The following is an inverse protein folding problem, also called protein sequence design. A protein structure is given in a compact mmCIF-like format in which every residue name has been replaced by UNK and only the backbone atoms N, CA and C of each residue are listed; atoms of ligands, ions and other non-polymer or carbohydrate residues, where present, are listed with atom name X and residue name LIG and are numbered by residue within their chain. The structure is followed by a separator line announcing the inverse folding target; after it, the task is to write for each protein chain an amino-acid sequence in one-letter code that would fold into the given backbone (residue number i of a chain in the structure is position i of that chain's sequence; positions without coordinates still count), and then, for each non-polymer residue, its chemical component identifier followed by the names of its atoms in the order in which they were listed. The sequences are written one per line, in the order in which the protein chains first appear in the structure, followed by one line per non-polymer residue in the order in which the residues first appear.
data_IF_469336971519
#
_entry.id   IF_469336971519
#
_cell.length_a   1.000
_cell.length_b   1.000
_cell.length_c   1.000
_cell.angle_alpha   90.00
_cell.angle_beta   90.00
_cell.angle_gamma   90.00
#
_symmetry.space_group_name_H-M   'P 1'
#
loop_
_entity.id
_entity.type
_entity.pdbx_description
1 polymer ?
#
# COMPACT_ATOMS: atom_id res chain seq x y z
N UNK A 1 5.91 -9.74 19.87
CA UNK A 1 4.54 -9.66 19.01
C UNK A 1 3.75 -8.04 19.10
N UNK A 2 3.52 -7.50 18.27
CA UNK A 2 2.81 -6.05 18.62
C UNK A 2 1.37 -6.50 19.01
N UNK A 3 1.02 -5.61 19.84
CA UNK A 3 -0.61 -5.95 20.08
C UNK A 3 -1.31 -4.26 20.72
N UNK A 4 -1.97 -3.74 18.85
CA UNK A 4 -2.51 -2.28 18.87
C UNK A 4 -3.13 -1.98 20.55
N UNK A 5 -4.13 -3.37 20.92
CA UNK A 5 -4.75 -2.94 21.56
C UNK A 5 -4.28 -2.46 23.16
N UNK A 6 -3.11 -2.89 23.01
CA UNK A 6 -2.21 -2.63 24.65
C UNK A 6 -1.59 -1.23 25.11
N UNK A 7 -1.14 -0.28 23.33
CA UNK A 7 -0.64 0.63 22.95
C UNK A 7 -1.82 1.59 23.71
N UNK A 8 -0.74 2.59 24.12
CA UNK A 8 -1.83 3.82 25.26
C UNK A 8 -1.58 4.91 23.91
N UNK A 9 -2.92 5.30 23.20
CA UNK A 9 -3.08 6.63 22.09
C UNK A 9 -2.48 7.76 23.04
N UNK A 10 -2.02 8.80 21.93
CA UNK A 10 -1.45 10.31 22.53
C UNK A 10 -2.65 11.02 22.02
N UNK A 11 -2.66 11.95 23.23
CA UNK A 11 -3.83 12.64 23.17
C UNK A 11 -3.63 13.19 21.29
N UNK A 12 -5.04 13.80 20.79
CA UNK A 12 -5.33 14.25 19.39
C UNK A 12 -4.57 15.22 18.67
N UNK A 13 -4.38 16.48 19.96
CA UNK A 13 -3.38 17.69 19.54
C UNK A 13 -2.25 17.91 19.55
N UNK A 14 -1.48 16.48 20.15
CA UNK A 14 -0.11 16.13 20.06
C UNK A 14 0.30 15.51 18.92
N UNK A 15 -0.75 14.92 18.15
CA UNK A 15 -0.80 14.43 16.44
C UNK A 15 -0.15 15.14 16.08
N UNK A 16 -0.26 16.67 15.72
CA UNK A 16 0.25 17.28 14.83
C UNK A 16 1.92 17.74 14.96
N UNK A 17 2.25 17.71 13.39
CA UNK A 17 3.34 17.72 12.99
C UNK A 17 4.17 18.92 13.05
N UNK A 18 5.39 19.16 13.01
CA UNK A 18 5.86 20.75 12.77
C UNK A 18 6.15 20.14 11.43
N UNK A 19 7.10 21.43 10.57
CA UNK A 19 7.72 21.25 9.27
C UNK A 19 8.89 20.27 9.16
N UNK A 20 9.54 20.48 10.32
CA UNK A 20 10.73 19.56 10.33
C UNK A 20 10.49 17.82 10.43
N UNK A 21 9.14 17.76 11.04
CA UNK A 21 8.51 16.26 11.64
C UNK A 21 8.16 15.47 10.45
N UNK A 22 7.01 16.69 9.91
CA UNK A 22 6.48 15.81 8.45
C UNK A 22 7.63 15.73 7.59
N UNK A 23 8.50 16.16 7.52
CA UNK A 23 9.49 15.55 6.56
C UNK A 23 10.69 14.54 7.16
N UNK A 24 10.61 13.58 6.55
CA UNK A 24 11.19 12.85 7.19
C UNK A 24 12.49 12.43 6.43
N UNK A 25 14.13 12.00 6.53
CA UNK A 25 14.95 11.42 6.00
C UNK A 25 14.56 10.59 5.48
N UNK A 26 14.42 10.52 4.05
CA UNK A 26 14.33 9.36 3.00
C UNK A 26 15.30 8.07 3.05
N UNK A 27 14.57 6.91 2.68
CA UNK A 27 15.19 6.08 2.69
C UNK A 27 16.54 5.71 1.95
N UNK A 28 17.22 4.95 1.47
CA UNK A 28 18.27 4.49 0.50
C UNK A 28 17.67 3.51 -0.12
N UNK A 29 17.56 3.71 -1.58
CA UNK A 29 16.61 2.15 -2.48
C UNK A 29 17.83 1.21 -2.71
N UNK A 30 19.04 1.74 -2.17
CA UNK A 30 19.55 0.45 -2.39
C UNK A 30 19.89 -0.57 -1.59
N UNK A 31 19.91 -0.04 -0.41
CA UNK A 31 20.11 -0.56 0.69
C UNK A 31 18.91 -1.22 1.69
N UNK A 32 18.00 -0.28 1.45
CA UNK A 32 16.52 -0.65 2.46
C UNK A 32 16.16 -2.54 2.26
N UNK A 33 15.25 -2.37 2.65
CA UNK A 33 14.69 -4.16 3.45
C UNK A 33 13.60 -3.73 2.41
N UNK A 34 13.12 -4.71 1.03
CA UNK A 34 12.08 -4.55 0.37
C UNK A 34 11.07 -4.53 1.26
N UNK A 35 10.84 -5.03 3.06
CA UNK A 35 9.62 -4.87 3.47
C UNK A 35 9.49 -3.66 4.45
N UNK A 36 10.48 -2.85 4.60
CA UNK A 36 10.69 -1.49 4.59
C UNK A 36 9.82 -0.71 3.65
N UNK A 37 9.87 -0.79 2.21
CA UNK A 37 9.30 -0.39 1.51
C UNK A 37 8.04 -0.50 0.96
N UNK A 38 7.60 -2.07 1.04
CA UNK A 38 6.20 -2.54 1.32
C UNK A 38 5.69 -2.09 2.70
N UNK A 39 6.06 -2.02 3.61
CA UNK A 39 5.70 -1.43 4.75
C UNK A 39 5.02 0.00 4.82
N UNK A 40 5.90 0.90 4.09
CA UNK A 40 5.63 2.95 3.52
C UNK A 40 4.71 2.46 2.64
N UNK A 41 4.57 1.43 1.36
CA UNK A 41 3.60 1.63 0.43
C UNK A 41 2.25 0.89 0.92
N UNK A 42 2.09 0.30 2.13
CA UNK A 42 0.80 -0.04 2.85
C UNK A 42 0.52 0.77 3.35
N UNK A 43 1.22 1.17 4.27
CA UNK A 43 0.90 2.33 5.22
C UNK A 43 0.09 3.43 4.61
N UNK A 44 0.94 4.20 3.27
CA UNK A 44 0.48 5.04 2.38
C UNK A 44 -0.93 4.91 1.71
N UNK A 45 -1.44 3.89 1.79
CA UNK A 45 -2.09 3.31 0.75
C UNK A 45 -3.66 3.66 2.40
N UNK A 46 -3.39 3.07 3.39
CA UNK A 46 -4.03 3.22 4.56
C UNK A 46 -4.31 4.80 4.73
N UNK A 47 -3.54 5.48 4.82
CA UNK A 47 -3.94 6.61 5.24
C UNK A 47 -4.21 7.31 3.93
N UNK A 48 -4.38 7.17 2.71
CA UNK A 48 -4.87 7.58 1.44
C UNK A 48 -6.48 7.44 1.79
N UNK A 49 -6.49 5.97 1.75
CA UNK A 49 -7.91 5.66 2.42
C UNK A 49 -8.90 6.15 3.46
N UNK A 50 -7.78 6.45 4.41
CA UNK A 50 -8.72 7.02 5.95
C UNK A 50 -8.89 8.43 5.39
N UNK A 51 -8.03 9.13 4.46
CA UNK A 51 -8.59 10.47 4.40
C UNK A 51 -9.93 11.04 3.54
N UNK A 52 -9.37 9.81 2.50
CA UNK A 52 -10.39 9.93 1.64
C UNK A 52 -12.24 9.99 2.30
N UNK A 53 -11.84 8.52 3.34
CA UNK A 53 -13.88 7.87 4.21
C UNK A 53 -13.61 9.53 4.99
N UNK A 54 -12.87 9.85 5.56
CA UNK A 54 -12.68 11.61 6.40
C UNK A 54 -13.59 11.83 6.03
N UNK A 55 -13.10 12.47 4.28
CA UNK A 55 -13.31 13.76 3.28
C UNK A 55 -14.54 13.58 3.25
N UNK A 56 -15.43 12.04 2.89
CA UNK A 56 -16.61 12.04 2.42
C UNK A 56 -17.72 11.63 3.72
N UNK A 57 -17.34 11.30 4.99
CA UNK A 57 -18.05 11.82 6.11
C UNK A 57 -17.96 12.87 6.41
N UNK A 58 -17.22 13.85 6.60
CA UNK A 58 -17.49 15.17 6.68
C UNK A 58 -18.17 16.20 5.96
N UNK A 59 -18.35 15.79 4.41
CA UNK A 59 -19.50 16.01 3.64
C UNK A 59 -21.06 15.48 3.63
N UNK A 60 -21.18 14.71 4.25
CA UNK A 60 -22.48 14.14 4.54
C UNK A 60 -22.58 14.19 6.22
N UNK A 61 -22.32 14.61 7.02
CA UNK A 61 -22.48 15.02 8.06
C UNK A 61 -23.00 16.20 8.36
N UNK A 62 -24.31 16.13 9.21
CA UNK A 62 -24.94 17.68 9.25
C UNK A 62 -24.89 18.06 10.95
N UNK A 63 -23.86 17.30 11.49
CA UNK A 63 -23.02 17.81 13.02
C UNK A 63 -22.04 18.35 12.95
N UNK A 64 -22.26 19.90 12.75
CA UNK A 64 -21.26 20.62 13.00
C UNK A 64 -19.85 20.71 14.59
N UNK A 65 -20.40 19.83 15.90
CA UNK A 65 -19.15 19.78 16.46
C UNK A 65 -18.25 18.63 15.84
N UNK A 66 -19.29 17.33 15.07
CA UNK A 66 -18.61 16.21 15.33
C UNK A 66 -17.56 16.86 13.42
N UNK A 67 -18.14 17.90 12.65
CA UNK A 67 -16.98 17.95 11.78
C UNK A 67 -15.88 18.75 12.30
N UNK A 68 -16.33 19.21 13.68
CA UNK A 68 -14.87 19.99 14.27
C UNK A 68 -13.85 18.84 14.86
N UNK A 69 -14.55 17.93 14.92
CA UNK A 69 -13.23 16.26 15.76
C UNK A 69 -12.89 15.84 14.55
N UNK A 70 -13.37 15.88 13.26
CA UNK A 70 -13.20 15.49 12.10
C UNK A 70 -12.12 16.36 11.41
N UNK A 71 -12.13 17.57 11.83
CA UNK A 71 -11.18 18.57 10.83
C UNK A 71 -10.07 18.42 11.43
N UNK A 72 -9.66 18.24 12.95
CA UNK A 72 -8.60 18.29 13.45
C UNK A 72 -8.15 16.75 13.19
N UNK A 73 -8.70 15.46 13.17
CA UNK A 73 -8.14 14.20 12.63
C UNK A 73 -7.48 14.29 11.56
N UNK A 74 -8.42 14.92 10.64
CA UNK A 74 -8.16 14.83 9.31
C UNK A 74 -6.93 15.85 8.92
N UNK A 75 -6.56 16.74 10.08
CA UNK A 75 -5.06 17.53 9.75
C UNK A 75 -3.71 16.46 9.99
N UNK A 76 -4.19 15.68 10.82
CA UNK A 76 -3.18 14.77 11.39
C UNK A 76 -3.06 13.63 10.33
N UNK A 77 -4.05 13.35 9.78
CA UNK A 77 -3.95 12.05 9.25
C UNK A 77 -3.44 12.29 7.51
N UNK A 78 -3.82 13.69 7.25
CA UNK A 78 -2.60 14.30 5.85
C UNK A 78 -1.25 14.33 6.45
N UNK A 79 -0.80 14.75 7.23
CA UNK A 79 0.41 15.03 7.99
C UNK A 79 1.08 13.86 7.98
N UNK A 80 0.10 12.66 8.42
CA UNK A 80 1.06 11.44 8.54
C UNK A 80 0.94 10.63 6.95
N UNK A 81 0.09 10.77 6.46
CA UNK A 81 0.36 10.19 4.76
C UNK A 81 1.15 11.13 4.32
N UNK A 82 1.55 12.37 4.06
CA UNK A 82 2.95 12.75 3.38
C UNK A 82 4.11 12.57 4.15
N UNK A 83 4.45 12.17 5.45
CA UNK A 83 5.39 11.89 6.76
C UNK A 83 5.78 10.22 5.72
N UNK A 84 5.05 9.48 5.86
CA UNK A 84 5.03 8.24 4.97
C UNK A 84 5.60 8.25 3.38
N UNK A 85 4.57 9.24 3.02
CA UNK A 85 4.74 9.07 1.52
C UNK A 85 6.60 9.50 0.77
N UNK A 86 6.60 10.71 1.78
CA UNK A 86 8.07 10.93 1.58
C UNK A 86 9.22 10.56 2.22
N UNK A 87 8.73 9.45 3.07
CA UNK A 87 10.20 8.40 3.27
C UNK A 87 10.81 7.57 1.76
N UNK A 88 9.94 7.84 0.80
CA UNK A 88 10.37 7.15 0.03
C UNK A 88 10.92 8.02 -1.19
N UNK A 89 12.22 7.66 -1.27
CA UNK A 89 13.41 9.22 -2.36
C UNK A 89 12.97 8.83 -3.66
N UNK A 90 13.43 10.42 -3.88
CA UNK A 90 13.39 11.15 -5.00
C UNK A 90 14.11 10.47 -6.39
N UNK A 91 15.21 9.84 -5.78
CA UNK A 91 15.65 8.83 -7.12
C UNK A 91 15.27 7.45 -7.28
N UNK A 92 14.14 6.72 -6.79
CA UNK A 92 13.49 5.59 -6.66
C UNK A 92 12.83 5.78 -8.25
N UNK A 93 12.02 5.33 -9.49
CA UNK A 93 11.83 4.86 -10.64
C UNK A 93 10.12 4.47 -10.52
N UNK A 94 9.76 5.29 -11.47
CA UNK A 94 8.10 4.86 -11.42
C UNK A 94 8.20 3.19 -11.54
N UNK A 95 8.80 2.46 -12.74
CA UNK A 95 8.92 1.00 -12.57
C UNK A 95 9.33 0.26 -11.21
N UNK A 96 10.30 1.32 -10.46
CA UNK A 96 10.89 0.59 -9.41
C UNK A 96 9.49 0.56 -8.31
N UNK A 97 9.17 1.89 -8.33
CA UNK A 97 7.72 1.98 -7.19
C UNK A 97 6.70 0.64 -7.61
N UNK A 98 6.34 0.60 -8.86
CA UNK A 98 5.35 0.00 -9.21
C UNK A 98 5.56 -1.44 -8.97
N UNK A 99 6.97 -2.06 -9.05
CA UNK A 99 7.27 -3.12 -8.80
C UNK A 99 7.18 -3.40 -6.96
N UNK A 100 7.33 -2.49 -6.32
CA UNK A 100 7.13 -2.52 -5.38
C UNK A 100 5.53 -2.33 -4.63
N UNK A 101 5.01 -1.86 -5.32
CA UNK A 101 3.21 -1.99 -5.26
C UNK A 101 2.60 -3.36 -5.73
N UNK A 102 3.32 -4.18 -6.68
CA UNK A 102 2.93 -5.32 -7.09
C UNK A 102 3.27 -6.35 -6.33
N UNK A 103 4.89 -6.14 -5.19
CA UNK A 103 5.51 -7.41 -4.30
C UNK A 103 4.28 -6.35 -3.03
N UNK A 104 4.09 -5.89 -2.81
CA UNK A 104 2.71 -5.62 -1.67
C UNK A 104 1.59 -6.36 -1.86
N UNK A 105 0.69 -5.63 -3.53
CA UNK A 105 0.06 -6.66 -3.92
C UNK A 105 -0.13 -8.82 -3.12
N UNK A 106 1.03 -9.28 -3.89
CA UNK A 106 1.39 -10.53 -3.65
C UNK A 106 1.45 -10.67 -1.88
N UNK A 107 2.10 -10.35 -1.55
CA UNK A 107 2.47 -10.19 0.19
C UNK A 107 1.28 -10.34 0.87
N UNK A 108 0.50 -9.29 0.86
CA UNK A 108 -0.55 -9.11 1.77
C UNK A 108 -1.94 -10.13 1.19
N UNK A 109 -2.01 -9.95 -0.01
CA UNK A 109 -3.22 -11.40 -0.55
C UNK A 109 -3.08 -12.32 -0.55
N UNK A 110 -1.35 -12.81 -0.44
CA UNK A 110 -1.08 -14.06 -0.02
C UNK A 110 -1.71 -14.41 1.18
N UNK A 111 -1.10 -13.02 2.38
CA UNK A 111 -1.23 -13.63 3.70
C UNK A 111 -2.54 -13.33 4.06
N UNK A 112 -3.61 -12.50 3.38
CA UNK A 112 -4.65 -12.89 3.88
C UNK A 112 -5.61 -14.00 3.24
N UNK A 113 -4.89 -15.09 2.19
CA UNK A 113 -5.65 -15.87 1.94
C UNK A 113 -5.40 -17.21 2.77
N UNK A 114 -3.83 -17.01 3.21
CA UNK A 114 -3.57 -17.73 4.12
C UNK A 114 -4.11 -17.63 5.77
N UNK A 115 -4.57 -16.58 6.64
CA UNK A 115 -5.76 -16.05 7.12
C UNK A 115 -6.99 -16.58 7.51
N UNK A 116 -7.75 -16.29 5.85
CA UNK A 116 -8.81 -16.34 5.68
C UNK A 116 -9.61 -17.26 6.51
N UNK A 117 -10.51 -17.28 7.25
CA UNK A 117 -11.43 -18.69 8.01
C UNK A 117 -13.10 -19.16 6.58
N UNK A 118 -13.09 -17.86 5.83
CA UNK A 118 -14.09 -18.46 5.10
C UNK A 118 -13.58 -18.78 3.97
N UNK A 119 -13.66 -20.16 3.12
CA UNK A 119 -12.97 -20.89 2.11
C UNK A 119 -13.50 -20.54 1.11
N UNK A 120 -14.74 -19.53 0.56
CA UNK A 120 -15.09 -18.63 -0.24
C UNK A 120 -14.50 -17.70 -0.68
N UNK A 121 -13.65 -16.36 0.75
CA UNK A 121 -13.32 -15.23 0.39
C UNK A 121 -11.97 -16.01 0.30
N UNK A 122 -11.21 -17.50 1.21
CA UNK A 122 -9.94 -17.41 0.40
C UNK A 122 -9.51 -18.15 -1.11
N UNK A 123 -10.91 -18.73 -1.58
CA UNK A 123 -11.40 -18.99 -3.08
C UNK A 123 -11.08 -17.61 -4.10
N UNK A 124 -11.34 -16.65 -3.57
CA UNK A 124 -11.46 -15.17 -4.32
C UNK A 124 -9.63 -14.88 -4.12
N UNK A 125 -8.94 -14.86 -2.77
CA UNK A 125 -8.09 -14.18 -2.88
C UNK A 125 -7.14 -15.05 -3.84
N UNK A 126 -7.44 -16.16 -3.42
CA UNK A 126 -6.09 -16.90 -4.18
C UNK A 126 -6.22 -17.16 -5.64
N UNK A 127 -7.32 -16.59 -6.25
CA UNK A 127 -7.66 -16.58 -8.02
C UNK A 127 -6.91 -14.94 -7.87
N UNK A 128 -7.30 -14.32 -6.76
CA UNK A 128 -6.77 -12.41 -7.38
C UNK A 128 -5.73 -12.37 -7.29
N UNK A 129 -4.90 -13.39 -6.47
CA UNK A 129 -3.08 -13.47 -6.49
C UNK A 129 -3.23 -14.02 -7.70
N UNK A 130 -3.61 -14.31 -8.79
CA UNK A 130 -2.65 -15.11 -10.14
C UNK A 130 -2.31 -13.84 -10.63
N UNK A 131 -3.45 -12.94 -10.61
CA UNK A 131 -3.30 -11.37 -11.03
C UNK A 131 -1.96 -10.84 -11.04
N UNK A 132 -1.57 -10.65 -9.39
CA UNK A 132 -0.76 -9.87 -8.80
C UNK A 132 0.67 -10.35 -9.63
N UNK A 133 1.18 -11.64 -9.15
CA UNK A 133 2.22 -12.65 -9.87
C UNK A 133 2.55 -12.19 -11.26
N UNK A 134 1.24 -12.23 -12.53
CA UNK A 134 1.38 -12.05 -13.52
C UNK A 134 1.99 -10.20 -13.85
N UNK A 135 1.79 -9.33 -13.00
CA UNK A 135 1.92 -8.02 -12.81
C UNK A 135 3.32 -7.75 -12.52
N UNK A 136 3.13 -8.57 -11.54
CA UNK A 136 4.58 -8.68 -10.76
C UNK A 136 6.31 -9.65 -11.96
N UNK A 137 5.57 -10.23 -12.62
CA UNK A 137 6.29 -10.89 -13.46
C UNK A 137 6.57 -9.60 -14.40
N UNK A 138 5.27 -9.20 -15.46
CA UNK A 138 5.16 -8.27 -16.44
C UNK A 138 6.09 -7.09 -15.95
N UNK A 139 6.07 -6.48 -15.47
CA UNK A 139 6.67 -4.94 -14.89
C UNK A 139 8.34 -5.34 -14.33
N UNK A 140 8.61 -6.71 -13.83
CA UNK A 140 9.93 -7.39 -13.25
C UNK A 140 10.71 -7.50 -15.16
N UNK A 141 9.76 -8.06 -15.93
CA UNK A 141 10.40 -8.12 -17.60
C UNK A 141 10.74 -6.32 -18.23
N UNK A 142 9.43 -5.48 -17.71
CA UNK A 142 10.21 -4.28 -18.34
C UNK A 142 11.22 -3.73 -17.61
N UNK A 143 11.10 -3.67 -16.63
CA UNK A 143 12.18 -3.25 -15.86
C UNK A 143 13.58 -3.65 -15.89
N UNK A 144 13.35 -4.85 -16.33
CA UNK A 144 14.85 -5.55 -16.89
C UNK A 144 15.37 -5.44 -18.72
N UNK A 145 14.30 -4.34 -19.15
CA UNK A 145 14.25 -4.26 -20.68
C UNK A 145 14.79 -3.06 -20.55
N UNK A 146 14.06 -2.13 -19.91
CA UNK A 146 14.03 -0.22 -20.02
C UNK A 146 15.01 0.05 -19.26
N UNK A 147 15.69 -0.42 -18.26
CA UNK A 147 16.73 -0.04 -17.13
C UNK A 147 17.98 -0.64 -17.18
N UNK A 148 17.84 -2.05 -17.47
CA UNK A 148 18.85 -2.74 -17.70
C UNK A 148 19.19 -2.90 -16.08
N UNK A 149 17.89 -3.04 -15.25
CA UNK A 149 18.05 -3.45 -13.93
C UNK A 149 17.10 -4.80 -13.55
N UNK A 150 17.92 -5.88 -13.05
CA UNK A 150 17.28 -6.87 -12.79
C UNK A 150 16.20 -6.76 -11.51
N UNK A 151 14.64 -7.15 -11.39
CA UNK A 151 14.20 -7.02 -10.54
C UNK A 151 14.48 -7.75 -9.12
N UNK A 152 15.23 -8.76 -9.02
CA UNK A 152 15.33 -9.65 -8.30
C UNK A 152 16.14 -8.76 -7.18
N UNK A 153 17.04 -7.50 -7.79
CA UNK A 153 17.67 -6.57 -6.89
C UNK A 153 16.84 -5.86 -5.91
N UNK A 154 15.60 -5.91 -6.38
CA UNK A 154 14.87 -4.79 -5.42
C UNK A 154 14.08 -5.45 -4.59
N UNK A 155 13.66 -6.82 -4.85
CA UNK A 155 12.95 -7.71 -4.07
C UNK A 155 13.91 -8.85 -3.67
N UNK A 156 14.94 -8.88 -3.79
CA UNK A 156 15.79 -9.77 -2.81
C UNK A 156 15.64 -10.97 -2.79
N UNK A 157 14.73 -11.62 -3.19
CA UNK A 157 14.20 -12.90 -3.52
C UNK A 157 13.05 -13.50 -2.56
N UNK A 158 12.05 -12.14 -1.69
CA UNK A 158 11.20 -12.84 -0.79
C UNK A 158 10.18 -12.82 -1.85
N UNK A 159 9.73 -12.63 -3.17
CA UNK A 159 8.66 -13.37 -3.72
C UNK A 159 9.29 -13.78 -4.82
N UNK A 160 8.63 -14.49 -5.51
CA UNK A 160 8.74 -15.13 -6.56
C UNK A 160 8.41 -14.28 -7.67
N UNK A 161 8.85 -14.83 -8.68
CA UNK A 161 8.32 -13.79 -10.05
C UNK A 161 8.52 -15.39 -11.11
N UNK A 162 6.83 -15.31 -11.48
CA UNK A 162 6.61 -16.18 -12.12
C UNK A 162 5.12 -15.73 -13.25
N UNK A 163 5.02 -15.79 -14.06
CA UNK A 163 3.75 -15.86 -15.21
C UNK A 163 2.50 -16.09 -14.27
N UNK A 164 1.35 -15.42 -14.62
CA UNK A 164 0.10 -15.78 -13.74
C UNK A 164 -0.35 -16.05 -15.07
N UNK A 165 -1.99 -16.14 -15.31
CA UNK A 165 -2.47 -16.37 -16.12
C UNK A 165 -2.41 -16.13 -17.38
N UNK A 166 -2.96 -16.11 -18.53
CA UNK A 166 -2.60 -15.47 -19.86
C UNK A 166 -3.57 -14.72 -19.97
N UNK A 167 -3.38 -13.53 -20.58
CA UNK A 167 -4.02 -12.38 -20.52
C UNK A 167 -5.10 -12.29 -21.61
N UNK A 168 -5.30 -13.26 -22.35
CA UNK A 168 -7.08 -13.91 -23.07
C UNK A 168 -7.74 -14.39 -21.80
N UNK A 169 -7.63 -15.04 -20.79
CA UNK A 169 -8.23 -14.94 -19.71
C UNK A 169 -7.99 -14.11 -18.42
N UNK A 170 -7.89 -12.83 -18.57
CA UNK A 170 -7.56 -11.64 -17.57
C UNK A 170 -9.07 -10.76 -17.89
N UNK A 171 -9.28 -10.67 -19.26
CA UNK A 171 -10.46 -9.91 -19.15
C UNK A 171 -11.87 -10.05 -19.06
N UNK A 172 -12.48 -9.15 -17.97
CA UNK A 172 -13.59 -9.38 -17.66
C UNK A 172 -14.35 -8.29 -18.20
N UNK A 173 -15.87 -8.44 -18.55
CA UNK A 173 -16.62 -7.03 -18.70
C UNK A 173 -16.90 -6.41 -17.11
N UNK A 174 -17.20 -4.91 -17.47
CA UNK A 174 -17.43 -4.55 -15.88
C UNK A 174 -18.69 -4.53 -15.52
N UNK A 175 -19.51 -5.16 -15.91
CA UNK A 175 -20.79 -5.86 -15.38
C UNK A 175 -20.53 -7.03 -14.92
N UNK A 176 -19.97 -8.05 -15.50
CA UNK A 176 -19.46 -9.35 -14.52
C UNK A 176 -18.55 -8.79 -13.38
N UNK A 177 -17.92 -7.93 -12.57
CA UNK A 177 -17.67 -7.84 -11.78
C UNK A 177 -18.15 -7.42 -10.64
N UNK A 178 -19.73 -6.89 -10.89
CA UNK A 178 -20.53 -6.31 -9.58
C UNK A 178 -20.67 -7.91 -9.08
N UNK A 179 -20.54 -8.02 -7.30
CA UNK A 179 -20.88 -8.90 -6.66
C UNK A 179 -21.36 -8.71 -5.61
#
# INVERSE_FOLDING_TARGET
MFNPFEEKAMPVEDGIMDWRSVYPKPYSKQDVDPYTRLRIILMNGIEVEAATFSHQFHRNCNDNDLRRELALSRRIEQQQQKHINWLKPYDETTLETTVGYEHVAVDLTAWLAQNEPDPYVKDTLDFALLEDFDHLYRYSNLMNMDQAVPAHTLLKGYVEIFPGRSTIAEHRHPYDTVR
#
